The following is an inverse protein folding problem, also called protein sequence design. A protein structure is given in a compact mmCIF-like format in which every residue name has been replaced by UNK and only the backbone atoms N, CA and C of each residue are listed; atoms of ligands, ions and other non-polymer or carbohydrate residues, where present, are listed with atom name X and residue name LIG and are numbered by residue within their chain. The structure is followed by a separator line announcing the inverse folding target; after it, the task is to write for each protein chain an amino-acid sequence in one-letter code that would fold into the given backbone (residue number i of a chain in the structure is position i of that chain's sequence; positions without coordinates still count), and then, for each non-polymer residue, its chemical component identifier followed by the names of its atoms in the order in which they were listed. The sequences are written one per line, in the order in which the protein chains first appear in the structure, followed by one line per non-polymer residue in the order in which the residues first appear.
data_IF_082421101236
#
_entry.id   IF_082421101236
#
_cell.length_a   1.000
_cell.length_b   1.000
_cell.length_c   1.000
_cell.angle_alpha   90.00
_cell.angle_beta   90.00
_cell.angle_gamma   90.00
#
_symmetry.space_group_name_H-M   'P 1'
#
loop_
_entity.id
_entity.type
_entity.pdbx_description
1 polymer ?
#
# COMPACT_ATOMS: atom_id res chain seq x y z
N UNK A 1 -16.85 30.91 -6.72
CA UNK A 1 -16.76 30.62 -7.98
C UNK A 1 -15.75 30.83 -8.78
N UNK A 2 -14.58 31.18 -8.79
CA UNK A 2 -13.43 31.29 -9.04
C UNK A 2 -12.47 29.86 -8.70
N UNK A 3 -12.55 29.70 -7.03
CA UNK A 3 -11.78 28.61 -6.71
C UNK A 3 -12.29 27.07 -7.79
N UNK A 4 -13.94 27.07 -7.50
CA UNK A 4 -13.86 25.93 -8.92
C UNK A 4 -13.63 25.97 -9.91
N UNK A 5 -13.84 26.91 -10.27
CA UNK A 5 -13.40 27.02 -11.64
C UNK A 5 -11.59 26.14 -12.38
N UNK A 6 -11.16 27.23 -11.41
CA UNK A 6 -9.47 26.59 -11.21
C UNK A 6 -8.93 24.93 -10.85
N UNK A 7 -10.20 24.81 -10.01
CA UNK A 7 -9.98 23.06 -9.68
C UNK A 7 -10.48 22.18 -10.94
N UNK A 8 -11.27 22.29 -11.40
CA UNK A 8 -11.87 22.41 -12.71
C UNK A 8 -10.86 21.73 -13.79
N UNK A 9 -10.46 22.84 -14.04
CA UNK A 9 -9.21 22.99 -15.12
C UNK A 9 -8.15 22.60 -14.53
N UNK A 10 -7.49 22.04 -13.67
CA UNK A 10 -6.67 21.29 -12.59
C UNK A 10 -7.14 20.09 -13.23
N UNK A 11 -7.99 19.70 -12.51
CA UNK A 11 -8.72 18.42 -12.56
C UNK A 11 -8.49 17.60 -14.06
N UNK A 12 -9.40 18.48 -15.09
CA UNK A 12 -9.35 18.15 -16.67
C UNK A 12 -8.32 17.79 -17.33
N UNK A 13 -7.36 18.85 -17.22
CA UNK A 13 -5.88 18.25 -17.12
C UNK A 13 -5.07 17.16 -17.27
N UNK A 14 -5.36 17.13 -15.59
CA UNK A 14 -4.57 16.01 -15.10
C UNK A 14 -5.65 14.77 -15.87
N UNK A 15 -6.79 14.80 -15.74
CA UNK A 15 -7.58 13.16 -16.16
C UNK A 15 -6.77 13.39 -17.91
N UNK A 16 -6.74 14.32 -18.59
CA UNK A 16 -6.05 13.58 -19.96
C UNK A 16 -4.40 13.31 -19.98
N UNK A 17 -3.81 13.83 -18.89
CA UNK A 17 -2.44 13.31 -18.75
C UNK A 17 -2.58 11.87 -18.58
N UNK A 18 -3.54 11.55 -17.35
CA UNK A 18 -3.56 10.51 -16.91
C UNK A 18 -4.38 8.99 -17.96
N UNK A 19 -5.11 9.77 -18.93
CA UNK A 19 -5.19 9.22 -19.89
C UNK A 19 -4.29 8.71 -20.82
N UNK A 20 -3.06 9.64 -21.19
CA UNK A 20 -2.09 9.58 -21.85
C UNK A 20 -1.05 8.11 -21.32
N UNK A 21 -0.64 8.50 -20.18
CA UNK A 21 -0.20 7.33 -19.29
C UNK A 21 -0.37 5.59 -19.25
N UNK A 22 -2.47 5.79 -19.67
CA UNK A 22 -2.54 4.49 -19.47
C UNK A 22 -2.65 4.03 -21.18
N UNK A 23 -2.53 5.02 -22.00
CA UNK A 23 -2.35 4.78 -23.54
C UNK A 23 -1.03 4.05 -23.40
N UNK A 24 0.15 4.46 -22.57
CA UNK A 24 1.16 3.87 -22.81
C UNK A 24 1.82 2.51 -22.18
N UNK A 25 0.53 2.15 -20.83
CA UNK A 25 0.22 1.31 -20.31
C UNK A 25 0.33 -0.04 -21.18
N UNK A 26 -0.99 0.33 -22.30
CA UNK A 26 -1.25 -1.03 -22.93
C UNK A 26 -0.53 -0.78 -24.28
N UNK A 27 -0.03 0.54 -25.08
CA UNK A 27 0.18 0.38 -26.01
C UNK A 27 1.87 0.70 -26.67
N UNK A 28 2.40 1.09 -25.28
CA UNK A 28 4.08 1.12 -25.04
C UNK A 28 4.59 2.24 -26.08
N UNK A 29 3.70 3.22 -26.70
CA UNK A 29 4.03 4.16 -27.24
C UNK A 29 4.51 5.49 -26.33
N UNK A 30 5.70 5.61 -26.49
CA UNK A 30 7.08 6.35 -25.16
C UNK A 30 6.20 7.92 -25.56
N UNK A 31 5.58 8.26 -27.02
CA UNK A 31 5.12 9.33 -27.20
C UNK A 31 4.18 9.84 -26.00
N UNK A 32 3.18 8.54 -25.84
CA UNK A 32 2.24 9.43 -24.84
C UNK A 32 2.52 9.69 -23.62
N UNK A 33 3.83 9.47 -23.42
CA UNK A 33 4.54 9.79 -21.84
C UNK A 33 5.30 11.26 -22.08
N UNK A 34 5.55 11.32 -22.94
CA UNK A 34 5.67 13.28 -23.65
C UNK A 34 4.81 14.20 -23.77
N UNK A 35 3.91 13.66 -24.52
CA UNK A 35 2.66 14.48 -24.47
C UNK A 35 1.61 14.91 -22.99
N UNK A 36 2.33 13.74 -22.02
CA UNK A 36 1.33 13.90 -20.81
C UNK A 36 2.21 15.48 -19.83
N UNK A 37 3.50 15.51 -20.19
CA UNK A 37 3.91 16.61 -19.40
C UNK A 37 3.49 17.86 -19.64
N UNK A 38 3.17 18.55 -20.66
CA UNK A 38 2.62 20.24 -21.03
C UNK A 38 1.07 19.56 -20.36
N UNK A 39 0.17 18.88 -20.43
CA UNK A 39 -0.84 18.75 -19.16
C UNK A 39 -0.68 18.69 -18.30
N UNK A 40 0.34 18.05 -17.60
CA UNK A 40 0.32 18.10 -15.79
C UNK A 40 1.07 20.03 -15.51
N UNK A 41 1.82 20.31 -16.47
CA UNK A 41 2.35 21.23 -16.27
C UNK A 41 1.09 22.52 -15.86
N UNK A 42 0.48 22.65 -16.83
CA UNK A 42 -1.13 23.29 -17.06
C UNK A 42 -1.88 23.03 -16.02
N UNK A 43 -2.03 21.88 -15.57
CA UNK A 43 -2.67 21.60 -14.59
C UNK A 43 -2.29 22.36 -13.34
N UNK A 44 -0.70 22.41 -13.18
CA UNK A 44 -0.02 22.49 -12.01
C UNK A 44 -0.60 24.15 -11.88
N UNK A 45 0.26 24.86 -13.01
CA UNK A 45 -0.40 26.74 -13.29
C UNK A 45 -1.87 26.90 -12.58
N UNK A 46 -2.60 26.00 -13.26
CA UNK A 46 -4.26 26.25 -12.46
C UNK A 46 -3.99 25.96 -11.39
N UNK A 47 -3.85 24.32 -10.75
CA UNK A 47 -3.49 24.69 -9.29
C UNK A 47 -2.75 25.54 -8.03
N UNK A 48 -1.56 26.34 -9.18
CA UNK A 48 -0.85 27.43 -7.83
C UNK A 48 -2.12 28.52 -7.91
N UNK A 49 -2.69 28.73 -9.00
CA UNK A 49 -4.12 29.86 -8.99
C UNK A 49 -4.93 29.36 -7.92
N UNK A 50 -5.13 28.31 -7.69
CA UNK A 50 -5.97 27.66 -7.01
C UNK A 50 -5.99 27.94 -5.41
N UNK A 51 -4.19 27.91 -5.17
CA UNK A 51 -3.65 27.96 -4.11
C UNK A 51 -3.29 29.91 -3.74
N UNK A 52 -3.30 30.54 -4.65
CA UNK A 52 -3.32 32.05 -4.46
C UNK A 52 -5.17 32.48 -3.84
N UNK A 53 -5.95 31.61 -4.78
CA UNK A 53 -7.23 31.89 -4.61
C UNK A 53 -7.94 31.32 -2.87
N UNK A 54 -6.96 30.90 -2.54
CA UNK A 54 -7.44 30.34 -1.08
C UNK A 54 -6.57 30.73 0.13
N UNK A 55 -5.22 31.03 -0.36
CA UNK A 55 -4.54 31.42 0.51
C UNK A 55 -4.83 32.65 0.99
N UNK A 56 -4.89 33.10 2.84
CA UNK A 56 -5.88 33.78 3.66
C UNK A 56 -7.04 33.99 3.45
N UNK A 57 -7.65 33.05 2.67
CA UNK A 57 -9.23 33.03 2.45
C UNK A 57 -9.94 31.64 3.20
N UNK A 58 -9.12 30.52 3.61
CA UNK A 58 -9.97 29.10 4.20
C UNK A 58 -9.02 29.23 4.36
N UNK A 59 -9.46 28.35 6.06
CA UNK A 59 -8.35 28.07 7.35
C UNK A 59 -7.61 26.49 6.62
N UNK A 60 -8.29 25.77 5.73
CA UNK A 60 -8.41 24.11 5.70
C UNK A 60 -8.99 23.69 4.79
N UNK A 61 -9.15 22.87 3.70
CA UNK A 61 -10.38 21.74 3.02
C UNK A 61 -10.97 20.98 3.92
N UNK A 62 -10.36 20.08 4.37
CA UNK A 62 -10.91 19.06 5.08
C UNK A 62 -11.20 19.29 7.18
N UNK A 63 -12.53 19.16 7.31
CA UNK A 63 -12.66 19.52 8.57
C UNK A 63 -12.25 17.63 9.51
N UNK A 64 -11.93 16.68 9.06
CA UNK A 64 -11.66 15.32 9.75
C UNK A 64 -10.17 15.57 9.17
N UNK A 65 -9.30 16.17 10.38
CA UNK A 65 -7.83 16.30 10.04
C UNK A 65 -6.97 15.07 10.84
N UNK A 66 -7.44 13.61 10.45
CA UNK A 66 -6.76 12.71 11.28
C UNK A 66 -6.57 11.89 10.17
N UNK A 67 -5.72 10.80 10.58
CA UNK A 67 -4.55 9.71 9.88
C UNK A 67 -5.40 9.07 9.18
N UNK A 68 -7.44 8.94 9.40
CA UNK A 68 -8.34 8.52 8.76
C UNK A 68 -8.04 8.95 7.27
N UNK A 69 -8.34 10.37 6.64
CA UNK A 69 -8.10 11.12 6.05
C UNK A 69 -6.66 10.37 4.92
N UNK A 70 -6.71 9.48 3.29
CA UNK A 70 -5.98 9.07 2.96
C UNK A 70 -5.97 9.91 1.58
N UNK A 71 -7.08 10.07 1.02
CA UNK A 71 -6.69 10.48 -0.57
C UNK A 71 -7.31 12.35 -0.34
N UNK A 72 -6.23 13.10 -1.12
CA UNK A 72 -5.35 13.01 -1.79
C UNK A 72 -3.94 11.98 -1.33
N UNK A 73 -3.59 12.46 -0.21
CA UNK A 73 -2.26 11.76 0.55
C UNK A 73 -2.87 12.01 2.06
N UNK A 74 -2.45 11.02 3.11
CA UNK A 74 -2.48 11.14 4.45
C UNK A 74 -2.64 12.93 5.10
N UNK A 75 -3.88 12.65 6.24
CA UNK A 75 -4.16 13.76 6.89
C UNK A 75 -3.84 13.68 8.23
N UNK A 76 -2.88 13.01 8.43
CA UNK A 76 -2.16 12.62 9.70
C UNK A 76 -1.64 13.64 10.54
N UNK A 77 -2.15 14.28 12.10
CA UNK A 77 -1.39 15.15 12.85
C UNK A 77 -2.07 16.47 12.46
N UNK A 78 -3.12 16.45 10.89
CA UNK A 78 -3.69 17.33 10.74
C UNK A 78 -2.85 18.56 9.26
N UNK A 79 -1.89 17.44 8.89
CA UNK A 79 -0.82 18.08 7.73
C UNK A 79 -1.70 18.00 6.46
N UNK A 80 -1.50 18.11 5.65
CA UNK A 80 -1.90 18.36 4.07
C UNK A 80 -3.32 19.03 3.86
N UNK A 81 -3.66 19.58 4.84
CA UNK A 81 -5.62 20.12 4.68
C UNK A 81 -5.15 21.01 4.15
N UNK A 82 -4.55 21.41 3.79
CA UNK A 82 -4.52 22.92 3.15
C UNK A 82 -4.00 22.67 1.61
N UNK A 83 -5.02 23.57 0.21
CA UNK A 83 -4.27 23.57 -1.26
C UNK A 83 -2.65 23.89 -0.84
N UNK A 84 -2.13 24.82 -0.80
CA UNK A 84 -0.57 24.94 -0.88
C UNK A 84 0.37 24.14 -0.48
N UNK A 85 -0.15 23.39 0.91
CA UNK A 85 0.66 21.30 1.56
C UNK A 85 0.19 20.81 0.73
N UNK A 86 -0.70 20.70 -0.68
CA UNK A 86 -0.72 19.54 -1.60
C UNK A 86 0.23 20.12 -2.76
N UNK A 87 0.35 21.12 -3.13
CA UNK A 87 0.90 21.71 -4.32
C UNK A 87 2.03 21.20 -4.60
N UNK A 88 3.13 21.09 -3.39
CA UNK A 88 4.15 20.95 -2.80
C UNK A 88 4.78 19.13 -3.45
N UNK A 89 3.32 18.46 -3.15
CA UNK A 89 3.44 17.18 -3.79
C UNK A 89 2.97 17.15 -5.17
N UNK A 90 2.40 18.19 -5.17
CA UNK A 90 2.14 17.66 -6.79
C UNK A 90 3.04 18.46 -7.88
N UNK A 91 3.70 19.28 -7.37
CA UNK A 91 5.21 19.59 -8.05
C UNK A 91 6.26 18.39 -8.17
N UNK A 92 6.30 17.61 -6.99
CA UNK A 92 7.21 16.60 -6.70
C UNK A 92 6.56 15.65 -7.77
N UNK A 93 5.61 15.45 -7.83
CA UNK A 93 5.31 14.11 -8.66
C UNK A 93 5.30 14.23 -10.51
N UNK A 94 5.56 16.14 -10.50
CA UNK A 94 5.85 16.31 -11.87
C UNK A 94 7.34 16.13 -11.99
N UNK A 95 7.83 16.49 -11.12
CA UNK A 95 9.81 16.57 -11.32
C UNK A 95 9.98 14.60 -11.22
N UNK A 96 9.38 13.63 -10.58
CA UNK A 96 9.62 12.32 -10.46
C UNK A 96 9.57 11.78 -11.82
N UNK A 97 7.85 12.15 -12.41
CA UNK A 97 7.60 11.90 -13.55
C UNK A 97 8.50 11.95 -14.45
N UNK A 98 9.15 13.18 -15.25
CA UNK A 98 9.99 13.89 -15.77
C UNK A 98 11.34 12.96 -15.78
N UNK A 99 11.93 12.59 -14.68
CA UNK A 99 12.84 12.20 -14.58
C UNK A 99 12.79 10.47 -14.59
N UNK A 100 12.17 10.05 -14.31
CA UNK A 100 11.76 8.18 -14.56
C UNK A 100 10.84 8.42 -16.03
N UNK A 101 10.69 9.33 -16.75
CA UNK A 101 11.25 9.03 -18.25
C UNK A 101 12.36 9.36 -19.20
N UNK A 102 12.67 10.35 -18.00
CA UNK A 102 14.12 10.27 -18.77
C UNK A 102 15.24 8.77 -18.69
N UNK A 103 15.12 8.69 -17.88
CA UNK A 103 15.54 6.97 -17.36
C UNK A 103 14.88 5.47 -17.99
N UNK A 104 13.71 6.05 -18.35
CA UNK A 104 13.16 4.61 -19.22
C UNK A 104 13.21 4.95 -20.37
N UNK A 105 13.67 6.49 -20.83
CA UNK A 105 13.90 6.38 -22.58
C UNK A 105 15.48 5.82 -22.72
N UNK A 106 16.85 5.97 -22.00
CA UNK A 106 17.60 5.30 -21.75
C UNK A 106 17.75 4.03 -21.25
N UNK A 107 16.65 3.28 -20.89
CA UNK A 107 16.67 1.86 -20.73
C UNK A 107 16.51 1.86 -22.53
N UNK A 108 15.46 1.60 -22.95
CA UNK A 108 14.79 1.55 -24.55
C UNK A 108 15.72 1.67 -25.04
N UNK A 109 16.73 2.73 -25.25
CA UNK A 109 17.95 2.78 -26.05
C UNK A 109 19.44 2.05 -25.70
N UNK A 110 18.96 0.73 -24.97
CA UNK A 110 19.62 -0.28 -24.73
C UNK A 110 21.23 0.31 -24.22
N UNK A 111 21.47 1.52 -22.97
CA UNK A 111 22.27 1.98 -22.01
C UNK A 111 22.13 1.36 -20.79
N UNK A 112 21.46 0.74 -20.37
CA UNK A 112 21.17 0.31 -18.98
C UNK A 112 21.17 -1.16 -18.87
N UNK A 113 22.03 -1.51 -18.14
CA UNK A 113 21.82 -2.78 -17.55
C UNK A 113 20.62 -3.09 -16.51
N UNK A 114 19.87 -3.85 -17.38
CA UNK A 114 18.43 -4.48 -16.14
C UNK A 114 19.03 -4.49 -14.95
N UNK A 115 19.14 -3.73 -13.88
CA UNK A 115 19.32 -3.86 -12.58
C UNK A 115 18.00 -5.14 -11.92
N UNK A 116 18.42 -6.18 -11.60
CA UNK A 116 17.28 -6.98 -11.69
C UNK A 116 17.69 -6.39 -9.60
N UNK A 117 16.61 -5.66 -8.91
CA UNK A 117 16.61 -5.50 -7.95
C UNK A 117 16.60 -6.44 -6.82
N UNK A 118 17.49 -7.02 -6.53
CA UNK A 118 17.59 -8.04 -5.55
C UNK A 118 16.71 -8.12 -4.10
N UNK A 119 15.27 -8.29 -4.11
CA UNK A 119 14.92 -7.96 -3.11
C UNK A 119 15.06 -8.71 -1.68
N UNK A 120 15.35 -7.97 -0.78
CA UNK A 120 15.59 -8.89 0.36
C UNK A 120 14.54 -9.23 1.32
N UNK A 121 14.41 -10.50 1.97
CA UNK A 121 14.32 -10.47 2.54
C UNK A 121 13.59 -9.53 4.15
N UNK A 122 13.08 -9.56 4.59
CA UNK A 122 12.47 -9.00 6.04
C UNK A 122 13.20 -9.59 6.78
N UNK A 123 14.00 -9.04 8.03
CA UNK A 123 14.27 -10.03 9.15
C UNK A 123 13.01 -10.41 10.11
N UNK A 124 12.95 -11.15 10.80
CA UNK A 124 12.16 -11.40 11.66
C UNK A 124 12.03 -10.75 13.24
N UNK A 125 11.39 -9.77 13.59
CA UNK A 125 11.56 -9.10 14.68
C UNK A 125 11.23 -10.65 16.42
N UNK A 126 11.96 -10.58 16.99
CA UNK A 126 11.15 -10.89 18.28
C UNK A 126 10.61 -10.13 19.28
N UNK A 127 9.16 -11.07 19.44
CA UNK A 127 8.74 -10.43 20.39
C UNK A 127 8.10 -11.25 21.44
N UNK A 128 7.91 -11.19 22.33
CA UNK A 128 7.34 -11.41 23.72
C UNK A 128 5.23 -12.03 23.55
N UNK A 129 5.26 -12.96 22.88
CA UNK A 129 4.09 -13.64 23.30
C UNK A 129 3.75 -14.16 24.59
N UNK A 130 2.45 -13.12 24.85
CA UNK A 130 1.67 -13.99 26.05
C UNK A 130 1.23 -15.14 25.94
N UNK A 131 1.05 -15.95 24.52
CA UNK A 131 0.38 -17.22 24.32
C UNK A 131 1.43 -17.55 22.98
N UNK A 132 1.16 -19.03 23.30
CA UNK A 132 1.85 -20.18 22.55
C UNK A 132 1.48 -20.43 21.28
N UNK A 133 1.60 -19.41 20.81
CA UNK A 133 0.94 -20.52 19.02
C UNK A 133 2.25 -21.22 18.33
N UNK A 134 1.96 -22.22 17.68
CA UNK A 134 2.37 -22.73 16.96
C UNK A 134 3.37 -21.92 15.39
N UNK A 135 4.47 -21.70 15.45
CA UNK A 135 5.04 -21.26 14.66
C UNK A 135 5.84 -21.58 13.44
N UNK A 136 5.96 -21.22 12.53
CA UNK A 136 6.58 -21.49 11.04
C UNK A 136 7.46 -20.92 10.29
N UNK A 137 8.38 -20.71 9.62
CA UNK A 137 9.23 -20.61 9.25
C UNK A 137 8.55 -20.20 7.48
N UNK A 138 8.34 -18.97 7.21
CA UNK A 138 7.85 -18.99 5.56
C UNK A 138 8.57 -19.28 4.30
N UNK A 139 7.83 -20.10 3.89
CA UNK A 139 8.59 -20.71 2.22
C UNK A 139 7.79 -21.48 1.46
N UNK A 140 7.87 -21.66 0.62
CA UNK A 140 7.21 -22.72 -0.18
C UNK A 140 6.91 -23.72 0.39
N UNK A 141 5.89 -24.35 0.12
CA UNK A 141 5.40 -26.02 0.63
C UNK A 141 4.99 -25.85 2.05
N UNK A 142 4.79 -24.75 2.35
CA UNK A 142 4.64 -25.07 3.79
C UNK A 142 3.42 -24.83 4.31
N UNK A 143 2.31 -25.17 5.33
CA UNK A 143 1.29 -25.09 5.61
C UNK A 143 1.39 -23.74 6.52
N UNK A 144 0.71 -22.70 6.36
CA UNK A 144 0.29 -22.34 7.64
C UNK A 144 -0.97 -22.24 8.43
N UNK A 145 -1.68 -22.73 8.14
CA UNK A 145 -3.08 -23.56 9.24
C UNK A 145 -2.48 -24.71 9.64
N UNK A 146 -3.29 -25.22 11.05
CA UNK A 146 -2.58 -26.25 11.77
C UNK A 146 -3.80 -27.93 10.74
N UNK A 147 -4.92 -27.04 10.33
CA UNK A 147 -6.19 -27.62 10.28
C UNK A 147 -6.44 -27.78 8.73
N UNK A 148 -5.86 -26.87 7.80
CA UNK A 148 -5.94 -26.88 6.37
C UNK A 148 -4.75 -27.41 5.56
N UNK A 149 -5.14 -28.00 4.74
CA UNK A 149 -4.06 -28.86 4.46
C UNK A 149 -3.16 -27.85 2.91
N UNK A 150 -3.70 -26.97 2.38
CA UNK A 150 -3.60 -25.82 1.66
C UNK A 150 -1.92 -25.18 2.00
N UNK A 151 -0.48 -25.53 0.98
CA UNK A 151 0.80 -24.99 1.62
C UNK A 151 0.52 -23.90 0.19
N UNK A 152 2.41 -23.15 0.79
CA UNK A 152 2.48 -21.90 0.02
C UNK A 152 2.87 -22.18 -1.70
N UNK A 153 2.45 -21.95 -2.62
CA UNK A 153 2.84 -22.03 -3.91
C UNK A 153 3.61 -20.87 -4.01
N UNK A 154 3.62 -19.46 -3.76
CA UNK A 154 4.35 -18.89 -3.94
C UNK A 154 4.63 -17.50 -2.93
N UNK A 155 5.44 -16.78 -2.69
CA UNK A 155 5.27 -15.64 -1.42
C UNK A 155 6.18 -15.00 -1.82
N UNK A 156 5.56 -13.15 -1.33
CA UNK A 156 6.67 -12.53 -2.04
C UNK A 156 8.35 -12.68 -1.15
N UNK A 157 9.48 -12.11 -1.89
CA UNK A 157 10.66 -12.06 -1.50
C UNK A 157 10.98 -11.92 -0.21
N UNK A 158 10.20 -10.61 0.25
CA UNK A 158 10.07 -9.86 1.27
C UNK A 158 9.67 -10.66 2.48
N UNK A 159 8.70 -11.70 2.28
CA UNK A 159 7.91 -12.29 3.41
C UNK A 159 8.62 -13.99 3.85
N UNK A 160 10.21 -14.24 2.74
CA UNK A 160 10.92 -15.08 2.80
C UNK A 160 11.54 -15.79 4.41
N UNK A 161 10.87 -16.41 5.08
CA UNK A 161 11.78 -16.69 5.74
C UNK A 161 11.61 -15.84 7.25
N UNK A 162 10.18 -15.28 7.48
CA UNK A 162 9.14 -14.44 8.40
C UNK A 162 8.78 -15.42 9.63
N UNK A 163 8.45 -15.14 10.31
CA UNK A 163 8.07 -16.28 11.49
C UNK A 163 6.37 -15.92 11.75
N UNK A 164 5.88 -17.00 11.00
CA UNK A 164 4.21 -17.11 10.50
C UNK A 164 3.82 -18.13 11.62
N UNK A 165 2.54 -17.58 12.13
CA UNK A 165 1.75 -18.44 13.00
C UNK A 165 0.54 -18.92 12.41
N UNK A 166 0.78 -20.31 13.25
CA UNK A 166 -0.13 -21.26 12.35
C UNK A 166 -1.29 -21.45 13.29
N UNK A 167 -2.39 -20.70 12.44
CA UNK A 167 -4.05 -20.79 13.31
C UNK A 167 -4.40 -22.00 13.17
N UNK A 168 -6.03 -22.39 13.73
CA UNK A 168 -6.60 -23.36 13.09
C UNK A 168 -7.85 -22.23 12.37
N UNK A 169 -7.65 -22.45 11.28
CA UNK A 169 -8.80 -21.68 10.32
C UNK A 169 -9.95 -21.84 10.78
N UNK A 170 -10.25 -22.84 11.14
CA UNK A 170 -11.57 -23.72 11.03
C UNK A 170 -12.25 -22.70 13.02
N UNK A 171 -11.40 -23.16 13.69
CA UNK A 171 -11.32 -21.83 15.13
C UNK A 171 -11.40 -20.17 14.41
N UNK A 172 -10.49 -20.15 13.67
CA UNK A 172 -10.34 -18.32 13.63
C UNK A 172 -11.84 -17.85 12.59
N UNK A 173 -12.78 -18.88 11.95
CA UNK A 173 -13.62 -18.59 10.99
C UNK A 173 -14.64 -18.01 12.75
N UNK A 174 -15.05 -18.80 13.57
CA UNK A 174 -16.11 -18.32 14.56
C UNK A 174 -15.76 -17.80 15.26
N UNK A 175 -14.20 -17.41 15.94
CA UNK A 175 -13.78 -17.15 17.40
C UNK A 175 -12.90 -15.60 16.94
N UNK A 176 -12.24 -15.22 15.57
CA UNK A 176 -11.49 -14.33 15.12
C UNK A 176 -9.85 -14.77 15.92
N UNK A 177 -9.42 -13.67 15.83
CA UNK A 177 -8.18 -13.74 16.09
C UNK A 177 -7.58 -12.93 17.51
N UNK A 178 -7.07 -13.44 18.60
CA UNK A 178 -6.63 -12.16 19.15
C UNK A 178 -5.21 -12.62 19.92
N UNK A 179 -4.36 -11.40 19.90
CA UNK A 179 -2.92 -11.60 19.73
C UNK A 179 -1.96 -10.73 20.60
N UNK A 180 -2.43 -10.98 21.87
CA UNK A 180 -1.23 -10.60 23.02
C UNK A 180 -0.07 -10.63 22.93
N UNK A 181 1.24 -9.22 22.84
CA UNK A 181 2.28 -9.20 22.87
C UNK A 181 3.10 -8.37 23.68
N UNK A 182 4.15 -8.02 24.05
CA UNK A 182 5.13 -7.46 24.44
C UNK A 182 6.66 -7.48 23.51
N UNK A 183 6.80 -5.43 23.61
CA UNK A 183 7.74 -5.69 22.55
C UNK A 183 8.58 -4.47 23.03
N UNK A 184 9.98 -4.32 22.79
CA UNK A 184 10.92 -3.41 23.31
C UNK A 184 10.97 -2.60 22.35
N UNK A 185 11.28 -2.17 21.04
CA UNK A 185 11.14 -1.35 20.02
C UNK A 185 10.03 -1.44 19.19
N UNK A 186 10.09 -0.47 18.35
CA UNK A 186 8.82 -0.58 17.61
C UNK A 186 8.81 -1.99 16.13
N UNK A 187 7.56 -2.19 16.15
CA UNK A 187 7.67 -3.44 15.17
C UNK A 187 6.35 -3.19 14.29
N UNK A 188 6.54 -4.03 12.92
CA UNK A 188 5.18 -4.06 12.20
C UNK A 188 4.79 -5.62 12.62
N UNK A 189 3.44 -5.68 12.67
CA UNK A 189 2.53 -7.43 12.61
C UNK A 189 2.20 -7.36 11.30
N UNK A 190 3.13 -8.01 10.00
CA UNK A 190 2.12 -8.79 8.61
C UNK A 190 1.08 -9.43 9.22
N UNK A 191 0.29 -9.04 8.49
CA UNK A 191 -0.94 -9.52 8.47
C UNK A 191 -1.73 -9.85 6.90
N UNK A 192 -1.78 -11.33 6.36
CA UNK A 192 -2.30 -11.35 4.91
C UNK A 192 -3.89 -11.54 5.13
N UNK A 193 -4.35 -11.09 4.16
CA UNK A 193 -6.04 -10.90 3.81
C UNK A 193 -6.61 -11.48 2.30
N UNK A 194 -6.83 -12.45 2.38
CA UNK A 194 -7.43 -12.89 1.11
C UNK A 194 -8.44 -12.42 0.37
N UNK A 195 -8.08 -12.31 -0.81
CA UNK A 195 -9.12 -11.07 -1.79
C UNK A 195 -10.40 -11.95 -2.58
N UNK A 196 -11.10 -12.05 -1.26
CA UNK A 196 -12.34 -12.75 -1.51
C UNK A 196 -13.25 -12.18 -0.77
N UNK A 197 -14.41 -11.85 -1.15
CA UNK A 197 -15.53 -11.75 0.10
C UNK A 197 -16.35 -12.58 0.48
N UNK A 198 -16.35 -13.54 0.25
CA UNK A 198 -16.95 -14.81 1.42
C UNK A 198 -16.82 -14.68 2.31
N UNK A 199 -17.64 -14.90 3.22
CA UNK A 199 -17.61 -14.79 4.87
C UNK A 199 -16.89 -15.95 5.50
N UNK A 200 -16.02 -16.79 4.51
CA UNK A 200 -15.32 -17.53 5.06
C UNK A 200 -13.88 -17.18 5.31
N UNK A 201 -13.73 -15.98 4.20
CA UNK A 201 -12.41 -15.28 4.66
C UNK A 201 -12.72 -13.66 5.59
N UNK A 202 -11.52 -13.44 6.73
CA UNK A 202 -11.39 -12.06 6.78
C UNK A 202 -11.41 -11.07 5.97
N UNK A 203 -11.96 -10.14 6.38
CA UNK A 203 -12.04 -8.66 5.54
C UNK A 203 -11.09 -8.01 5.92
N UNK A 204 -10.44 -7.60 4.85
CA UNK A 204 -9.16 -6.58 5.31
C UNK A 204 -10.18 -5.19 5.85
N UNK A 205 -9.03 -4.19 6.68
CA UNK A 205 -9.21 -3.08 7.10
C UNK A 205 -10.15 -2.03 6.07
N UNK A 206 -11.36 -1.26 5.82
CA UNK A 206 -11.73 -0.73 5.22
C UNK A 206 -12.64 0.50 5.76
N UNK A 207 -11.50 1.50 5.90
CA UNK A 207 -11.89 2.90 6.59
C UNK A 207 -13.70 3.67 6.20
N UNK A 208 -13.75 3.16 4.88
CA UNK A 208 -15.21 3.47 4.91
C UNK A 208 -16.40 3.38 5.57
N UNK A 209 -16.19 2.24 6.66
CA UNK A 209 -17.23 1.44 7.20
C UNK A 209 -16.41 1.18 8.51
N UNK A 210 -15.20 1.52 8.68
CA UNK A 210 -14.75 1.05 10.09
C UNK A 210 -13.46 2.19 10.40
N UNK A 211 -13.74 3.58 11.07
CA UNK A 211 -12.83 4.48 11.26
C UNK A 211 -11.46 4.22 12.09
N UNK A 212 -11.57 2.93 12.58
CA UNK A 212 -10.40 2.04 13.94
C UNK A 212 -9.55 1.77 12.23
N UNK A 213 -10.01 1.34 11.33
CA UNK A 213 -8.95 0.32 10.11
C UNK A 213 -7.70 0.93 9.87
N UNK A 214 -7.47 2.13 10.30
CA UNK A 214 -6.08 2.80 10.17
C UNK A 214 -5.47 3.14 11.55
N UNK A 215 -5.38 2.92 12.81
CA UNK A 215 -5.15 3.12 13.99
C UNK A 215 -3.63 2.17 14.49
N UNK A 216 -3.47 1.30 13.19
CA UNK A 216 -2.69 0.92 13.13
C UNK A 216 -1.81 1.32 11.99
N UNK A 217 -1.81 1.75 11.01
CA UNK A 217 -1.36 1.93 9.81
C UNK A 217 -2.03 1.01 8.51
N UNK A 218 -2.53 0.44 8.78
CA UNK A 218 -3.13 -0.92 8.73
C UNK A 218 -4.15 -0.75 7.29
N UNK A 219 -4.40 0.44 7.02
CA UNK A 219 -5.99 0.43 5.84
C UNK A 219 -5.39 0.15 4.61
N UNK A 220 -4.12 0.63 4.31
CA UNK A 220 -3.51 0.14 2.73
C UNK A 220 -2.69 -1.18 3.28
N UNK A 221 -2.44 -2.10 2.20
CA UNK A 221 -1.55 -3.39 2.20
C UNK A 221 -0.53 -2.29 1.78
N UNK A 222 0.71 -3.27 2.26
CA UNK A 222 1.96 -2.75 1.57
C UNK A 222 2.89 -4.18 1.08
N UNK A 223 2.36 -4.61 0.60
CA UNK A 223 2.48 -6.10 -0.29
C UNK A 223 0.73 -6.36 -0.80
N UNK A 224 0.83 -6.03 -1.95
CA UNK A 224 -0.43 -6.82 -3.40
C UNK A 224 0.11 -7.57 -3.79
N UNK A 225 -1.15 -9.22 -3.67
CA UNK A 225 -0.46 -10.18 -5.02
C UNK A 225 0.43 -10.87 -4.11
N UNK A 226 0.57 -10.82 -2.78
CA UNK A 226 2.63 -11.34 -2.21
C UNK A 226 1.90 -12.85 -1.61
N UNK A 227 1.02 -13.54 -1.63
CA UNK A 227 0.78 -14.88 -1.33
C UNK A 227 -0.41 -15.64 -2.01
N UNK A 228 0.28 -16.91 -2.33
CA UNK A 228 -0.56 -17.81 -2.95
C UNK A 228 -0.22 -19.03 -2.13
N UNK A 229 -1.51 -19.75 -1.78
CA UNK A 229 -1.88 -21.14 -1.15
C UNK A 229 -2.47 -21.90 -2.22
N UNK A 230 -2.42 -23.00 -2.25
CA UNK A 230 -2.96 -24.15 -2.88
C UNK A 230 -4.32 -23.94 -2.21
N UNK A 231 -5.30 -23.87 -3.35
CA UNK A 231 -6.48 -24.29 -2.88
C UNK A 231 -7.31 -23.02 -2.21
N UNK A 232 -6.34 -21.90 -2.41
CA UNK A 232 -7.29 -19.95 -1.53
C UNK A 232 -7.24 -19.26 -2.53
N UNK A 233 -8.00 -18.22 -2.10
CA UNK A 233 -7.46 -16.66 -3.55
C UNK A 233 -6.16 -16.45 -2.85
N UNK A 234 -5.54 -15.69 -3.69
CA UNK A 234 -4.53 -14.49 -3.61
C UNK A 234 -4.38 -13.60 -2.46
N UNK A 235 -3.43 -13.53 -1.58
CA UNK A 235 -3.87 -12.32 -0.47
C UNK A 235 -2.43 -11.32 -0.71
N UNK A 236 -3.27 -10.06 0.01
CA UNK A 236 -2.50 -9.11 0.27
C UNK A 236 -2.06 -8.87 1.43
N UNK A 237 -1.04 -8.41 1.55
CA UNK A 237 -0.31 -7.96 3.08
C UNK A 237 -0.41 -6.79 3.61
N UNK A 238 -0.97 -6.44 4.96
CA UNK A 238 -1.09 -5.16 5.23
C UNK A 238 -0.20 -5.28 6.89
N UNK A 239 0.48 -4.15 7.25
CA UNK A 239 1.37 -4.04 8.38
C UNK A 239 0.51 -3.00 9.33
N UNK A 240 0.64 -3.67 10.54
CA UNK A 240 0.44 -3.22 11.38
C UNK A 240 1.53 -3.00 12.60
N UNK A 241 1.41 -1.41 13.07
CA UNK A 241 2.88 -1.10 13.74
C UNK A 241 2.46 -0.98 14.63
N UNK A 242 3.40 -1.02 15.76
CA UNK A 242 3.07 -0.95 17.29
C UNK A 242 4.66 -0.34 17.68
N UNK A 243 4.20 0.43 18.56
CA UNK A 243 5.43 1.22 19.01
C UNK A 243 6.33 0.36 20.38
N UNK A 244 7.00 0.42 21.17
CA UNK A 244 7.94 -0.34 22.48
C UNK A 244 6.21 -0.25 23.73
N UNK A 245 6.15 -1.60 24.03
CA UNK A 245 5.14 -1.67 24.97
C UNK A 245 4.42 -3.04 25.18
N UNK A 246 3.47 -3.02 25.91
CA UNK A 246 2.47 -4.31 25.99
C UNK A 246 0.82 -4.19 24.90
N UNK A 247 0.45 -5.11 23.62
CA UNK A 247 -0.39 -4.44 23.15
C UNK A 247 -1.30 -6.13 23.29
N UNK A 248 -3.00 -6.05 22.95
CA UNK A 248 -3.66 -6.48 22.21
C UNK A 248 -3.98 -6.28 21.17
N UNK A 249 -4.12 -7.20 19.97
CA UNK A 249 -4.92 -7.05 18.72
C UNK A 249 -5.56 -8.04 18.57
N UNK A 250 -7.04 -7.61 18.46
CA UNK A 250 -8.08 -8.10 17.59
C UNK A 250 -8.32 -8.50 16.29
N UNK A 251 -8.29 -9.25 15.44
CA UNK A 251 -8.22 -9.29 14.08
C UNK A 251 -9.94 -9.85 13.59
N UNK A 252 -9.91 -9.99 12.75
CA UNK A 252 -11.97 -9.79 12.20
C UNK A 252 -11.59 -11.67 12.25
N UNK A 253 -13.12 -11.86 12.19
CA UNK A 253 -13.34 -13.98 11.81
C UNK A 253 -13.29 -13.67 9.99
N UNK A 254 -12.91 -15.10 10.13
CA UNK A 254 -12.24 -15.70 8.83
C UNK A 254 -10.57 -15.88 8.78
N UNK A 255 -10.48 -16.77 7.60
CA UNK A 255 -9.37 -16.86 7.19
C UNK A 255 -8.25 -15.64 7.07
N UNK A 256 -7.27 -15.48 7.69
CA UNK A 256 -6.53 -14.70 7.52
C UNK A 256 -5.24 -15.29 8.11
N UNK A 257 -3.79 -15.05 7.41
CA UNK A 257 -2.70 -15.42 8.22
C UNK A 257 -1.83 -14.25 8.95
N UNK A 258 -1.38 -14.59 9.59
CA UNK A 258 0.08 -13.73 10.54
C UNK A 258 0.94 -14.12 10.21
N UNK A 259 1.91 -13.53 9.17
CA UNK A 259 3.28 -13.73 8.85
C UNK A 259 4.02 -13.10 9.76
N UNK A 260 4.35 -12.88 10.65
CA UNK A 260 5.29 -12.41 12.08
C UNK A 260 5.46 -11.00 12.30
N UNK A 261 6.30 -10.44 13.47
CA UNK A 261 6.78 -9.63 13.33
C UNK A 261 7.63 -9.37 12.48
N UNK A 262 8.29 -7.62 11.97
CA UNK A 262 9.51 -7.09 11.65
C UNK A 262 9.39 -5.53 12.21
N UNK A 263 11.03 -5.33 11.77
CA UNK A 263 11.45 -4.27 12.22
C UNK A 263 11.67 -3.23 11.12
N UNK A 264 11.89 -3.92 10.24
CA UNK A 264 11.59 -3.47 8.49
C UNK A 264 10.93 -2.34 8.05
N UNK A 265 11.52 -1.51 7.57
CA UNK A 265 10.73 -0.43 6.67
C UNK A 265 9.96 -1.13 5.49
N UNK A 266 8.91 -0.94 5.70
CA UNK A 266 7.94 -1.58 4.20
C UNK A 266 7.07 -0.28 3.98
N UNK A 267 7.55 -0.73 2.14
CA UNK A 267 7.64 -0.19 1.15
C UNK A 267 6.17 -0.83 0.17
N UNK A 268 5.19 0.23 -0.33
CA UNK A 268 4.14 -0.59 -0.90
C UNK A 268 4.81 -1.15 -1.92
N UNK A 269 3.97 -2.25 -2.07
CA UNK A 269 4.61 -2.52 -3.56
C UNK A 269 3.50 -4.11 -3.81
N UNK A 270 3.53 -3.93 -5.80
CA UNK A 270 2.69 -5.15 -6.06
C UNK A 270 4.18 -6.39 -6.10
N UNK A 271 3.18 -7.33 -5.39
CA UNK A 271 4.44 -8.71 -5.87
C UNK A 271 4.48 -9.47 -7.02
N UNK A 272 3.66 -8.95 -7.94
CA UNK A 272 2.98 -9.71 -8.77
C UNK A 272 2.55 -11.39 -9.33
N UNK A 273 2.16 -11.94 -8.03
CA UNK A 273 1.94 -13.05 -8.38
C UNK A 273 0.41 -13.32 -8.54
N UNK A 274 0.15 -12.07 -8.92
CA UNK A 274 -1.58 -11.96 -10.10
C UNK A 274 -1.20 -12.29 -11.63
N UNK A 275 -0.08 -12.19 -11.87
CA UNK A 275 0.37 -11.86 -13.57
C UNK A 275 0.80 -10.84 -13.70
N UNK A 276 1.38 -10.50 -15.21
CA UNK A 276 1.76 -9.05 -15.45
C UNK A 276 0.87 -8.12 -15.78
N UNK A 277 0.16 -7.37 -14.62
CA UNK A 277 -0.72 -6.19 -14.33
C UNK A 277 0.51 -5.19 -13.30
N UNK A 278 1.30 -5.09 -13.99
CA UNK A 278 2.45 -3.96 -13.48
C UNK A 278 1.63 -2.63 -14.01
N UNK A 279 0.95 -2.13 -13.18
CA UNK A 279 0.38 -0.66 -12.94
C UNK A 279 1.68 0.42 -13.25
N UNK A 280 1.41 1.41 -13.90
CA UNK A 280 2.18 2.66 -14.08
C UNK A 280 2.49 3.65 -13.41
N UNK A 281 2.03 3.67 -12.44
CA UNK A 281 2.02 4.20 -11.20
C UNK A 281 3.44 4.11 -10.74
N UNK A 282 4.70 3.50 -10.68
CA UNK A 282 5.63 3.60 -10.30
C UNK A 282 6.85 5.37 -11.40
N UNK A 283 5.25 5.49 -12.38
CA UNK A 283 6.07 6.71 -13.03
C UNK A 283 6.27 7.91 -12.31
N UNK A 284 5.23 7.89 -10.95
CA UNK A 284 5.42 8.98 -10.52
C UNK A 284 6.17 9.04 -8.93
N UNK A 285 7.19 7.89 -9.12
CA UNK A 285 7.49 8.17 -7.55
C UNK A 285 9.31 7.67 -7.72
#
# INVERSE_FOLDING_TARGET
MHCYREFAYAFNLKVKAAKLVLDYQWGKDIKNLEEAIPLMEQSLEHYRKLVELTDGHYLYANSMQTAQRRIPIGGDDGKNKTWKELLVHYEKELENFKANLALLKEKQNGNAVAETVEIAAWAPAAVKLMSNYPTVKVDEGISLFTDISGKIEAVAPELKGMQAFRFNGSEQREKGTSITFETDAPVKLMVAYFKDDQKKYAKAPKLEIDASANDYGQAEPVLTNAVRINGMPLANVHAYSFTAGKHTLMLPKGYLQVLGFTAADTKARNAGLAGDEETMDWLFY
#
